data_IF_542776491464
#
_entry.id   IF_542776491464
#
_cell.length_a   1.000
_cell.length_b   1.000
_cell.length_c   1.000
_cell.angle_alpha   90.00
_cell.angle_beta   90.00
_cell.angle_gamma   90.00
#
_symmetry.space_group_name_H-M   'P 1'
#
loop_
_entity.id
_entity.type
_entity.pdbx_description
1 polymer ?
#
# COMPACT_ATOMS: atom_id res chain seq x y z
N UNK A 1 15.16 13.57 4.10
CA UNK A 1 14.75 13.15 2.59
C UNK A 1 13.45 11.81 3.28
N UNK A 2 12.31 12.13 3.69
CA UNK A 2 11.87 10.66 4.05
C UNK A 2 11.16 9.96 2.91
N UNK A 3 12.02 9.23 2.80
CA UNK A 3 11.77 7.85 1.42
C UNK A 3 10.21 7.33 2.67
N UNK A 4 9.48 7.45 1.82
CA UNK A 4 8.43 6.63 2.28
C UNK A 4 8.06 4.64 1.95
N UNK A 5 8.66 4.23 3.31
CA UNK A 5 8.83 3.25 3.65
C UNK A 5 7.96 1.88 3.11
N UNK A 6 6.61 2.69 2.51
CA UNK A 6 5.67 2.54 1.55
C UNK A 6 5.48 1.91 0.38
N UNK A 7 5.19 1.06 -0.41
CA UNK A 7 4.44 1.47 -2.18
C UNK A 7 3.39 0.66 -1.69
N UNK A 8 2.43 1.68 -2.86
CA UNK A 8 0.96 1.57 -2.67
C UNK A 8 0.42 0.22 -3.30
N UNK A 9 -0.12 -0.63 -2.61
CA UNK A 9 -0.77 -2.21 -2.77
C UNK A 9 -1.93 -1.91 -3.33
N UNK A 10 -2.42 -2.35 -4.04
CA UNK A 10 -3.93 -2.49 -4.48
C UNK A 10 -4.88 -4.09 -4.13
N UNK A 11 -5.78 -4.39 -3.53
CA UNK A 11 -6.11 -5.43 -3.54
C UNK A 11 -7.52 -5.87 -4.64
N UNK A 12 -7.04 -6.57 -5.65
CA UNK A 12 -8.24 -6.72 -6.69
C UNK A 12 -9.19 -7.09 -6.00
N UNK A 13 -10.19 -8.24 -5.20
CA UNK A 13 -11.41 -8.18 -4.68
C UNK A 13 -11.76 -6.93 -4.40
N UNK A 14 -11.57 -5.75 -3.83
CA UNK A 14 -12.26 -4.60 -3.43
C UNK A 14 -11.75 -3.39 -4.39
N UNK A 15 -10.20 -3.41 -4.51
CA UNK A 15 -10.13 -2.09 -5.13
C UNK A 15 -9.06 -1.09 -4.62
N UNK A 16 -9.60 -1.09 -3.14
CA UNK A 16 -8.75 -0.42 -2.01
C UNK A 16 -7.44 -0.50 -2.18
N UNK A 17 -6.83 0.68 -1.87
CA UNK A 17 -5.24 0.98 -2.05
C UNK A 17 -4.70 0.69 -0.29
N UNK A 18 -3.63 -0.06 -0.35
CA UNK A 18 -3.18 -0.61 0.85
C UNK A 18 -1.66 0.48 1.04
N UNK A 19 -1.48 0.39 2.34
CA UNK A 19 0.71 0.61 1.93
C UNK A 19 1.15 -0.74 2.70
N UNK A 20 2.15 -1.34 1.38
CA UNK A 20 2.93 -2.56 1.43
C UNK A 20 4.28 -2.03 1.89
N UNK A 21 5.31 -2.79 2.65
CA UNK A 21 6.52 -2.47 2.64
C UNK A 21 7.34 -2.39 0.94
N UNK A 22 8.30 -0.89 1.35
CA UNK A 22 8.70 -1.12 0.13
C UNK A 22 10.08 -2.14 -0.14
N UNK A 23 10.12 -2.55 0.94
CA UNK A 23 11.58 -3.80 0.71
C UNK A 23 10.95 -4.86 -0.05
N UNK A 24 9.29 -4.96 0.47
CA UNK A 24 8.96 -6.70 -0.37
C UNK A 24 8.31 -6.24 -1.58
N UNK A 25 8.37 -4.80 -2.39
CA UNK A 25 7.55 -4.85 -3.50
C UNK A 25 8.03 -5.77 -4.72
N UNK A 26 9.41 -5.99 -5.05
CA UNK A 26 9.90 -6.67 -6.04
C UNK A 26 9.51 -8.10 -5.74
N UNK A 27 9.17 -8.55 -4.87
CA UNK A 27 9.06 -10.05 -4.28
C UNK A 27 7.77 -10.63 -5.45
N UNK A 28 7.66 -11.58 -5.55
CA UNK A 28 6.05 -12.28 -6.14
C UNK A 28 5.31 -11.81 -5.47
N UNK A 29 4.09 -11.84 -5.89
CA UNK A 29 2.37 -11.41 -5.19
C UNK A 29 1.98 -12.88 -4.86
N UNK A 30 1.22 -13.09 -3.47
CA UNK A 30 0.77 -11.82 -3.26
C UNK A 30 1.26 -10.78 -2.03
N UNK A 31 1.49 -9.86 -2.14
CA UNK A 31 2.23 -8.87 -1.34
C UNK A 31 1.41 -8.99 0.15
N UNK A 32 2.02 -8.68 1.22
CA UNK A 32 1.16 -8.43 2.68
C UNK A 32 1.02 -7.27 3.21
N UNK A 33 -0.04 -6.16 2.91
CA UNK A 33 -0.32 -4.90 3.39
C UNK A 33 0.11 -4.99 4.97
N UNK A 34 0.64 -4.16 5.27
CA UNK A 34 0.96 -3.57 6.76
C UNK A 34 -0.01 -3.64 7.67
N UNK A 35 -1.58 -3.42 7.42
CA UNK A 35 -3.01 -4.29 8.17
C UNK A 35 -3.07 -5.62 7.68
N UNK A 36 -2.03 -6.42 7.65
CA UNK A 36 -2.10 -7.90 7.26
C UNK A 36 -2.96 -7.84 6.05
N UNK A 37 -3.86 -7.35 5.38
CA UNK A 37 -4.27 -7.63 4.00
C UNK A 37 -3.71 -8.44 2.57
N UNK A 38 -3.85 -9.32 2.09
CA UNK A 38 -3.38 -9.76 1.16
C UNK A 38 -3.68 -8.38 -0.11
N UNK A 39 -2.49 -8.09 -0.52
CA UNK A 39 -2.49 -7.83 -1.86
C UNK A 39 -2.08 -8.06 -3.32
N UNK A 40 -2.91 -7.71 -4.21
CA UNK A 40 -2.87 -8.69 -5.50
C UNK A 40 -1.41 -7.63 -6.80
N UNK A 41 -1.47 -6.59 -6.52
CA UNK A 41 -0.43 -5.60 -7.22
C UNK A 41 0.14 -4.58 -6.36
N UNK A 42 1.06 -3.97 -6.26
CA UNK A 42 2.03 -3.02 -5.97
C UNK A 42 2.87 -2.29 -6.95
N UNK A 43 2.24 -0.72 -6.68
CA UNK A 43 2.94 -0.27 -7.80
C UNK A 43 3.06 1.76 -7.08
N UNK A 44 3.65 2.08 -7.29
CA UNK A 44 4.32 3.15 -7.21
C UNK A 44 4.32 3.73 -5.13
N UNK A 45 4.30 4.57 -4.96
CA UNK A 45 4.52 5.12 -3.72
C UNK A 45 2.94 5.20 -2.75
N UNK A 46 3.37 5.39 -1.56
CA UNK A 46 2.44 4.97 -1.17
C UNK A 46 1.28 6.65 -0.33
N UNK A 47 2.14 7.30 -0.22
CA UNK A 47 2.17 8.69 -0.21
C UNK A 47 1.85 9.10 -1.03
N UNK A 48 1.96 8.33 -2.80
CA UNK A 48 1.15 9.29 -3.94
C UNK A 48 -0.04 8.92 -4.33
N UNK A 49 -0.47 9.15 -5.60
CA UNK A 49 -1.60 9.13 -6.28
C UNK A 49 -2.51 8.10 -6.23
N UNK A 50 -1.20 6.84 -6.12
CA UNK A 50 -1.92 5.42 -6.14
C UNK A 50 -2.44 4.90 -4.54
N UNK A 51 -1.56 5.47 -3.38
CA UNK A 51 -2.01 5.29 -2.14
C UNK A 51 -2.86 6.13 -1.31
N UNK A 52 -2.51 6.69 -0.51
CA UNK A 52 -3.04 7.86 0.64
C UNK A 52 -4.20 9.26 -0.84
N UNK A 53 -3.75 9.23 -2.10
CA UNK A 53 -4.01 10.37 -3.21
C UNK A 53 -5.05 9.25 -3.85
N UNK A 54 -5.16 7.92 -3.52
CA UNK A 54 -6.24 7.15 -3.93
C UNK A 54 -7.40 7.33 -3.87
N UNK A 55 -8.92 7.42 -4.58
CA UNK A 55 -10.13 7.24 -3.90
C UNK A 55 -10.82 6.39 -2.61
N UNK A 56 -10.48 5.28 -2.59
CA UNK A 56 -10.29 4.33 -1.50
C UNK A 56 -9.16 4.19 -0.92
N UNK A 57 -8.68 4.94 -0.12
CA UNK A 57 -7.30 4.05 0.34
C UNK A 57 -7.88 3.67 2.21
N UNK A 58 -7.13 2.40 2.28
CA UNK A 58 -7.36 1.82 3.99
C UNK A 58 -7.08 2.28 4.87
N UNK A 59 -8.42 2.81 5.74
CA UNK A 59 -7.75 3.59 6.88
C UNK A 59 -6.99 2.96 7.94
N UNK A 60 -6.39 1.42 7.72
CA UNK A 60 -5.75 1.22 8.85
C UNK A 60 -4.56 1.22 8.28
N UNK A 61 -4.46 1.33 6.83
CA UNK A 61 -2.85 1.20 6.43
C UNK A 61 -2.37 3.19 6.69
N UNK A 62 -3.68 3.99 6.68
CA UNK A 62 -3.21 6.03 7.03
C UNK A 62 -2.65 5.76 8.27
N UNK A 63 -3.89 5.38 8.89
CA UNK A 63 -3.45 5.13 10.54
C UNK A 63 -2.06 4.47 11.19
N UNK A 64 -1.31 3.92 10.21
CA UNK A 64 -0.48 2.98 10.92
C UNK A 64 1.10 3.62 10.26
N UNK A 65 0.84 4.38 9.09
CA UNK A 65 1.93 5.09 8.78
C UNK A 65 1.79 6.48 9.17
N UNK A 66 0.53 6.58 9.61
CA UNK A 66 0.96 8.21 10.34
C UNK A 66 0.97 9.55 9.54
N UNK A 67 -0.22 9.11 8.51
CA UNK A 67 -0.01 10.31 7.35
C UNK A 67 -1.96 10.22 7.02
#
# INVERSE_FOLDING_TARGET
>A
MSTSDHAAGRAQSTGTAHAVLAATADLPAPWAAICGASVDVVQGRWNGPRGLGSADPCAECRRLTGT
#
